data_IF_364459028568
#
_entry.id   IF_364459028568
#
_cell.length_a   1.000
_cell.length_b   1.000
_cell.length_c   1.000
_cell.angle_alpha   90.00
_cell.angle_beta   90.00
_cell.angle_gamma   90.00
#
_symmetry.space_group_name_H-M   'P 1'
#
loop_
_entity.id
_entity.type
_entity.pdbx_description
1 polymer ?
#
# COMPACT_ATOMS: atom_id res chain seq x y z
N UNK A 1 -17.26 -8.84 1.98
CA UNK A 1 -16.38 -9.76 2.20
C UNK A 1 -16.31 -11.21 2.36
N UNK A 2 -15.87 -11.62 0.78
CA UNK A 2 -16.08 -12.96 0.89
C UNK A 2 -14.84 -13.73 1.00
N UNK A 3 -14.80 -15.48 1.30
CA UNK A 3 -13.21 -16.06 1.27
C UNK A 3 -12.54 -15.69 0.39
N UNK A 4 -13.21 -15.88 -0.87
CA UNK A 4 -12.18 -15.06 -2.20
C UNK A 4 -11.37 -13.59 -1.93
N UNK A 5 -12.10 -12.85 -1.57
CA UNK A 5 -11.38 -11.85 -1.00
C UNK A 5 -10.54 -11.16 -0.08
N UNK A 6 -10.69 -12.27 0.96
CA UNK A 6 -9.80 -12.49 2.19
C UNK A 6 -8.37 -13.29 1.65
N UNK A 7 -8.57 -14.38 0.89
CA UNK A 7 -7.01 -14.94 -0.04
C UNK A 7 -6.60 -13.79 -0.67
N UNK A 8 -7.11 -13.18 -1.16
CA UNK A 8 -6.49 -12.26 -2.55
C UNK A 8 -6.04 -11.30 -1.33
N UNK A 9 -6.05 -11.04 -0.09
CA UNK A 9 -5.89 -9.40 0.84
C UNK A 9 -4.64 -10.33 1.40
N UNK A 10 -4.68 -11.72 1.94
CA UNK A 10 -3.99 -12.17 2.31
C UNK A 10 -2.55 -12.54 1.40
N UNK A 11 -3.12 -12.71 0.05
CA UNK A 11 -1.68 -13.09 -1.08
C UNK A 11 -1.33 -11.80 -1.29
N UNK A 12 -2.53 -10.50 -0.83
CA UNK A 12 -1.69 -9.10 -1.55
C UNK A 12 -0.95 -8.61 -0.58
N UNK A 13 -0.95 -8.88 1.05
CA UNK A 13 -0.14 -8.60 1.73
C UNK A 13 0.77 -8.97 2.06
N UNK A 14 1.33 -10.26 1.97
CA UNK A 14 1.95 -11.66 1.77
C UNK A 14 3.18 -10.76 0.47
N UNK A 15 2.97 -10.59 -0.27
CA UNK A 15 3.79 -10.19 -1.57
C UNK A 15 4.66 -8.96 -1.07
N UNK A 16 4.31 -8.08 0.47
CA UNK A 16 4.91 -7.03 0.55
C UNK A 16 6.02 -7.50 1.38
N UNK A 17 5.97 -8.68 2.14
CA UNK A 17 7.05 -9.10 2.93
C UNK A 17 8.61 -8.71 2.91
N UNK A 18 8.72 -8.33 1.67
CA UNK A 18 10.22 -7.97 1.61
C UNK A 18 10.85 -6.88 1.61
N UNK A 19 9.63 -6.00 1.95
CA UNK A 19 9.95 -4.88 2.03
C UNK A 19 9.89 -4.08 3.78
N UNK A 20 9.72 -5.08 4.69
CA UNK A 20 9.86 -4.85 5.93
C UNK A 20 10.63 -4.38 6.72
N UNK A 21 11.72 -5.07 6.22
CA UNK A 21 13.15 -4.95 6.70
C UNK A 21 13.89 -2.99 5.87
N UNK A 22 13.18 -2.76 4.99
CA UNK A 22 13.76 -1.91 4.27
C UNK A 22 13.21 -0.49 5.33
N UNK A 23 13.83 0.16 5.56
CA UNK A 23 13.82 1.50 6.59
C UNK A 23 12.61 2.23 5.48
N UNK A 24 11.82 3.61 6.71
CA UNK A 24 11.02 4.36 5.86
C UNK A 24 11.67 5.65 5.24
N UNK A 25 12.66 5.93 5.58
CA UNK A 25 13.39 6.97 4.76
C UNK A 25 13.66 6.24 3.18
N UNK A 26 14.10 5.07 3.02
CA UNK A 26 14.89 4.36 1.60
C UNK A 26 13.26 3.76 1.04
N UNK A 27 12.15 3.47 1.62
CA UNK A 27 10.99 3.34 0.74
C UNK A 27 10.70 5.01 0.35
N UNK A 28 10.67 5.85 0.71
CA UNK A 28 10.68 7.19 0.85
C UNK A 28 11.56 7.42 -0.76
N UNK A 29 12.73 7.14 -0.53
CA UNK A 29 13.29 7.71 -1.46
C UNK A 29 12.90 6.51 -2.63
N UNK A 30 12.88 5.26 -2.67
CA UNK A 30 12.23 4.32 -3.75
C UNK A 30 10.95 4.98 -4.25
N UNK A 31 10.15 5.43 -3.33
CA UNK A 31 8.89 6.28 -4.47
C UNK A 31 9.02 7.06 -4.93
N UNK A 32 9.94 8.21 -4.50
CA UNK A 32 10.50 9.68 -4.82
C UNK A 32 10.94 9.37 -6.42
N UNK A 33 12.01 8.58 -6.66
CA UNK A 33 12.52 8.14 -7.72
C UNK A 33 11.98 7.61 -9.14
N UNK A 34 11.24 6.42 -7.99
CA UNK A 34 10.72 5.02 -9.21
C UNK A 34 9.19 5.26 -9.25
N UNK A 35 8.33 5.89 -8.50
CA UNK A 35 6.88 6.23 -8.69
C UNK A 35 6.24 6.91 -9.87
N UNK A 36 6.04 6.59 -11.27
CA UNK A 36 5.61 7.53 -12.22
C UNK A 36 4.48 8.23 -11.80
N UNK A 37 3.31 7.79 -11.42
CA UNK A 37 1.83 8.78 -10.98
C UNK A 37 2.47 9.63 -9.88
N UNK A 38 3.67 9.68 -8.93
CA UNK A 38 3.76 10.89 -8.09
C UNK A 38 4.09 11.96 -9.30
N UNK A 39 4.65 12.17 -10.35
CA UNK A 39 4.82 13.36 -11.21
C UNK A 39 3.67 13.80 -12.43
N UNK A 40 2.99 13.09 -12.57
CA UNK A 40 2.33 13.00 -13.77
C UNK A 40 1.46 13.71 -13.82
N UNK A 41 0.56 14.06 -12.44
CA UNK A 41 -0.48 15.06 -12.14
C UNK A 41 -0.39 15.82 -11.18
N UNK A 42 -0.31 17.52 -11.13
CA UNK A 42 -0.06 18.40 -10.37
C UNK A 42 -1.39 18.11 -9.12
N UNK A 43 -1.23 19.17 -8.19
CA UNK A 43 -1.57 18.65 -6.82
C UNK A 43 -2.94 19.28 -7.37
N UNK A 44 -3.68 18.14 -7.25
CA UNK A 44 -5.39 19.16 -7.41
C UNK A 44 -5.98 18.18 -8.99
N UNK A 45 -4.99 18.22 -9.63
CA UNK A 45 -5.37 17.30 -10.88
C UNK A 45 -5.50 15.92 -11.22
N UNK A 46 -5.06 15.04 -9.96
CA UNK A 46 -5.12 13.82 -10.21
C UNK A 46 -6.60 13.04 -10.03
N UNK A 47 -6.84 12.13 -11.18
CA UNK A 47 -8.15 11.67 -11.34
C UNK A 47 -9.14 11.09 -9.98
N UNK A 48 -10.09 12.14 -10.14
CA UNK A 48 -10.72 11.55 -8.40
C UNK A 48 -11.24 9.93 -8.87
N UNK A 49 -10.97 9.56 -7.40
CA UNK A 49 -11.86 8.01 -7.19
C UNK A 49 -13.35 8.70 -6.96
N UNK A 50 -14.23 7.80 -8.18
CA UNK A 50 -15.61 7.68 -7.90
C UNK A 50 -16.66 7.15 -6.65
N UNK A 51 -15.32 6.38 -5.69
CA UNK A 51 -16.32 5.54 -5.09
C UNK A 51 -17.07 4.31 -5.20
N UNK A 52 -17.14 3.94 -6.55
CA UNK A 52 -17.16 2.88 -7.03
C UNK A 52 -16.65 1.38 -7.16
N UNK A 53 -16.41 0.45 -7.00
CA UNK A 53 -15.56 -0.19 -6.83
C UNK A 53 -14.26 -0.64 -7.94
N UNK A 54 -15.63 -1.25 -8.90
CA UNK A 54 -14.99 -1.27 -10.11
C UNK A 54 -13.95 -0.31 -11.31
N UNK A 55 -15.03 0.73 -11.46
CA UNK A 55 -13.93 2.29 -11.93
C UNK A 55 -13.16 2.52 -11.09
N UNK A 56 -13.01 2.36 -9.92
CA UNK A 56 -11.98 2.98 -9.06
C UNK A 56 -10.76 1.99 -9.50
N UNK A 57 -10.80 0.48 -9.58
CA UNK A 57 -9.87 -0.82 -9.42
C UNK A 57 -9.17 -0.34 -10.77
N UNK A 58 -10.20 -0.21 -11.91
CA UNK A 58 -9.76 0.17 -13.61
C UNK A 58 -9.08 1.55 -13.97
N UNK A 59 -9.37 2.64 -12.98
CA UNK A 59 -8.72 3.25 -12.88
C UNK A 59 -6.87 3.66 -12.19
N UNK A 60 -6.93 2.49 -11.03
CA UNK A 60 -6.22 2.02 -9.87
C UNK A 60 -5.16 1.36 -11.08
N UNK A 61 -5.68 0.62 -12.47
CA UNK A 61 -4.85 -0.64 -12.67
C UNK A 61 -4.13 0.27 -13.67
N UNK A 62 -4.42 0.86 -14.49
CA UNK A 62 -4.11 1.82 -15.48
C UNK A 62 -3.35 3.23 -14.76
N UNK A 63 -3.60 3.90 -13.99
CA UNK A 63 -2.87 4.24 -13.10
C UNK A 63 -1.15 4.24 -13.00
N UNK A 64 -0.87 2.87 -12.61
CA UNK A 64 -0.15 2.31 -11.83
C UNK A 64 0.62 0.94 -13.14
N UNK A 65 0.12 0.91 -14.17
CA UNK A 65 0.24 0.50 -15.37
C UNK A 65 1.75 0.40 -15.38
N UNK A 66 2.83 -0.72 -15.78
CA UNK A 66 4.31 -0.48 -15.20
C UNK A 66 5.03 0.46 -14.78
N UNK A 67 4.54 0.60 -13.46
CA UNK A 67 5.21 1.27 -12.30
C UNK A 67 6.38 0.80 -11.68
N UNK A 68 7.42 0.69 -11.56
CA UNK A 68 8.19 -0.12 -10.96
C UNK A 68 8.01 0.07 -9.65
N UNK A 69 7.87 1.04 -8.82
CA UNK A 69 7.52 1.17 -7.20
C UNK A 69 6.38 0.77 -6.37
N UNK A 70 5.67 0.08 -7.48
CA UNK A 70 4.05 -0.62 -7.12
C UNK A 70 3.96 -0.80 -5.69
N UNK A 71 4.77 -1.86 -5.46
CA UNK A 71 4.61 -2.39 -4.07
C UNK A 71 5.29 -1.50 -3.07
N UNK A 72 6.97 -0.56 -2.91
CA UNK A 72 6.85 0.46 -2.27
C UNK A 72 6.17 1.34 -2.26
N UNK A 73 5.27 1.96 -3.45
CA UNK A 73 4.55 3.16 -2.87
C UNK A 73 3.22 2.52 -2.04
N UNK A 74 2.93 0.87 -2.52
CA UNK A 74 1.94 0.62 -1.09
C UNK A 74 2.29 0.32 0.13
N UNK A 75 3.52 -0.36 0.06
CA UNK A 75 4.37 -0.35 1.91
C UNK A 75 4.19 0.91 2.35
N UNK A 76 5.05 1.93 1.43
CA UNK A 76 5.40 3.32 2.58
C UNK A 76 3.57 4.31 2.65
N UNK A 77 2.39 3.63 1.81
CA UNK A 77 1.41 4.58 2.27
C UNK A 77 0.79 3.54 3.51
N UNK A 78 0.72 2.79 3.74
CA UNK A 78 0.34 1.56 4.92
C UNK A 78 0.93 1.92 6.03
N UNK A 79 2.29 1.96 5.83
CA UNK A 79 3.38 2.55 7.08
C UNK A 79 3.09 4.23 7.51
N UNK A 80 2.44 4.53 6.54
CA UNK A 80 2.64 6.40 7.32
C UNK A 80 0.86 6.69 7.51
N UNK A 81 0.10 6.11 6.72
CA UNK A 81 -1.14 6.65 6.86
C UNK A 81 -2.36 5.58 6.92
N UNK A 82 -1.85 4.87 7.24
CA UNK A 82 -2.67 3.15 7.04
C UNK A 82 -3.82 3.24 6.16
N UNK A 83 -4.92 3.14 7.10
CA UNK A 83 -6.24 2.76 6.21
C UNK A 83 -6.64 4.30 6.18
N UNK A 84 -6.39 5.09 6.18
CA UNK A 84 -7.08 6.55 6.13
C UNK A 84 -6.57 7.78 5.48
N UNK A 85 -5.71 7.15 3.95
CA UNK A 85 -5.68 8.00 3.08
C UNK A 85 -6.68 7.60 1.96
N UNK A 86 -6.85 8.75 0.99
CA UNK A 86 -7.77 8.98 -0.28
C UNK A 86 -6.88 8.61 -1.77
N UNK A 87 -6.87 8.14 -1.99
CA UNK A 87 -6.32 7.90 -3.67
C UNK A 87 -5.82 6.43 -3.77
N UNK A 88 -4.77 6.39 -4.96
CA UNK A 88 -4.71 5.45 -5.71
C UNK A 88 -3.01 5.23 -5.00
N UNK A 89 -2.62 3.92 -4.53
CA UNK A 89 -1.29 3.36 -4.01
C UNK A 89 -1.30 2.13 -4.35
N UNK A 90 0.12 1.84 -5.19
CA UNK A 90 0.21 0.15 -5.94
C UNK A 90 -1.10 -0.41 -6.47
N UNK A 91 -1.69 0.22 -7.19
CA UNK A 91 -2.36 -0.09 -7.78
C UNK A 91 -4.02 -0.71 -7.27
N UNK A 92 -3.67 0.21 -5.82
CA UNK A 92 -5.26 -0.38 -5.31
C UNK A 92 -6.00 1.31 -4.78
N UNK A 93 -7.09 1.45 -5.48
CA UNK A 93 -7.74 2.40 -4.34
C UNK A 93 -8.50 2.66 -3.09
N UNK A 94 -8.88 3.50 -2.23
CA UNK A 94 -8.63 3.68 -1.04
C UNK A 94 -9.78 2.05 -0.46
N UNK A 95 -10.88 2.00 -0.91
CA UNK A 95 -11.56 0.69 -0.55
C UNK A 95 -10.86 -0.74 -0.30
N UNK A 96 -10.12 -1.22 -1.64
CA UNK A 96 -9.30 -1.91 -1.36
C UNK A 96 -8.05 -2.33 -0.72
N UNK A 97 -7.41 -0.89 -0.12
CA UNK A 97 -6.50 -0.82 0.45
C UNK A 97 -7.22 -0.27 1.99
N UNK A 98 -8.26 -0.09 2.11
CA UNK A 98 -8.96 -0.49 3.86
C UNK A 98 -9.39 -1.92 4.27
N UNK A 99 -9.66 -2.81 2.92
CA UNK A 99 -9.90 -4.12 3.05
C UNK A 99 -8.52 -4.66 3.15
N UNK A 100 -7.55 -4.38 2.65
CA UNK A 100 -6.13 -5.13 2.89
C UNK A 100 -5.04 -4.68 4.06
N UNK A 101 -5.84 -3.75 4.29
CA UNK A 101 -4.72 -3.11 6.07
C UNK A 101 -4.87 -4.28 6.82
N UNK A 102 -5.97 -4.81 7.49
CA UNK A 102 -5.80 -5.40 8.52
C UNK A 102 -4.78 -6.67 8.42
N UNK A 103 -4.84 -7.19 7.27
CA UNK A 103 -3.99 -8.33 7.14
C UNK A 103 -2.40 -8.27 7.20
N UNK A 104 -2.35 -7.09 6.28
CA UNK A 104 -0.42 -6.53 6.65
C UNK A 104 -0.28 -6.12 7.97
N UNK A 105 -1.31 -4.96 8.48
CA UNK A 105 -0.61 -4.99 10.24
C UNK A 105 -0.83 -5.98 11.25
N UNK A 106 -1.36 -7.18 10.55
CA UNK A 106 -1.23 -8.33 11.43
C UNK A 106 0.49 -9.24 11.21
N UNK A 107 0.94 -8.56 9.82
CA UNK A 107 2.05 -9.37 9.88
C UNK A 107 3.39 -9.09 10.46
N UNK A 108 2.96 -7.22 10.29
CA UNK A 108 4.15 -6.24 10.80
C UNK A 108 4.30 -6.38 12.22
N UNK A 109 2.96 -6.41 12.89
CA UNK A 109 2.69 -7.30 14.57
C UNK A 109 3.80 -8.43 14.68
N UNK A 110 3.08 -9.39 13.73
CA UNK A 110 3.83 -10.38 14.04
C UNK A 110 5.56 -10.62 13.92
N UNK A 111 6.52 -9.68 12.92
CA UNK A 111 7.83 -9.53 12.95
C UNK A 111 8.25 -8.63 13.86
N UNK A 112 7.94 -7.67 14.61
CA UNK A 112 8.11 -7.15 15.38
C UNK A 112 9.28 -7.98 16.65
N UNK A 113 10.45 -8.05 16.46
CA UNK A 113 11.30 -8.79 17.94
C UNK A 113 10.51 -8.40 19.18
N UNK A 114 9.88 -9.42 19.53
CA UNK A 114 10.23 -9.43 21.04
C UNK A 114 11.10 -8.49 21.75
N UNK A 115 11.31 -7.51 22.01
CA UNK A 115 12.65 -7.39 22.45
C UNK A 115 11.91 -7.04 24.07
N UNK A 116 12.59 -8.49 24.84
CA UNK A 116 12.80 -9.37 25.77
C UNK A 116 13.95 -8.22 26.56
N UNK A 117 13.72 -7.81 27.64
CA UNK A 117 14.51 -7.53 28.48
C UNK A 117 13.91 -6.17 29.32
N UNK A 118 13.15 -6.59 30.11
CA UNK A 118 13.31 -5.58 31.19
C UNK A 118 14.43 -5.93 32.50
N UNK A 119 14.95 -5.20 33.06
CA UNK A 119 15.84 -5.44 34.46
C UNK A 119 17.43 -6.29 33.99
N UNK A 120 17.84 -5.15 34.66
CA UNK A 120 18.52 -5.03 35.48
C UNK A 120 19.22 -3.42 35.28
#
# INVERSE_FOLDING_TARGET
>A
MTPRDEHKWRQRAASLDWLHAVPDDVLIDMVLRDCQCAWIFDPGEAPELSGEDEPDRELAARLCAGCPAMDACLELDLRIWGPRTTGVFGALPEQDRQALYPYWAARRSRRRPTGGGDMQ
#
